data_IF_663455785683
#
_entry.id   IF_663455785683
#
_cell.length_a   1.000
_cell.length_b   1.000
_cell.length_c   1.000
_cell.angle_alpha   90.00
_cell.angle_beta   90.00
_cell.angle_gamma   90.00
#
_symmetry.space_group_name_H-M   'P 1'
#
loop_
_entity.id
_entity.type
_entity.pdbx_description
1 polymer ?
#
# COMPACT_ATOMS: atom_id res chain seq x y z
N UNK A 1 48.62 25.92 7.98
CA UNK A 1 47.44 25.84 7.57
C UNK A 1 46.80 24.52 7.38
N UNK A 2 46.86 23.51 8.35
CA UNK A 2 46.13 22.29 7.66
C UNK A 2 44.73 22.18 8.40
N UNK A 3 44.47 22.80 10.26
CA UNK A 3 43.59 22.74 11.09
C UNK A 3 42.00 22.89 10.21
N UNK A 4 42.40 24.16 9.52
CA UNK A 4 41.25 25.11 8.56
C UNK A 4 40.20 23.98 7.78
N UNK A 5 41.10 23.11 7.20
CA UNK A 5 40.98 21.97 5.91
C UNK A 5 40.10 20.94 6.68
N UNK A 6 40.18 20.55 7.47
CA UNK A 6 39.47 19.20 8.49
C UNK A 6 38.71 19.65 8.75
N UNK A 7 37.97 21.11 9.34
CA UNK A 7 36.81 21.28 9.77
C UNK A 7 35.66 22.01 9.25
N UNK A 8 36.10 22.26 7.91
CA UNK A 8 35.39 22.68 6.15
C UNK A 8 34.95 21.57 6.38
N UNK A 9 35.52 20.44 6.04
CA UNK A 9 35.00 18.77 5.75
C UNK A 9 34.15 18.03 6.33
N UNK A 10 34.41 18.43 8.02
CA UNK A 10 33.70 17.93 9.16
C UNK A 10 32.35 18.43 8.91
N UNK A 11 32.06 19.64 8.96
CA UNK A 11 30.69 20.31 8.73
C UNK A 11 29.90 20.24 7.72
N UNK A 12 30.56 19.97 6.63
CA UNK A 12 29.83 19.82 4.95
C UNK A 12 30.07 18.12 4.71
N UNK A 13 30.00 17.36 5.70
CA UNK A 13 29.41 15.88 5.81
C UNK A 13 28.34 15.83 7.11
N UNK A 14 28.59 16.81 8.12
CA UNK A 14 27.37 16.77 8.96
C UNK A 14 26.28 17.81 8.56
N UNK A 15 26.50 18.46 8.15
CA UNK A 15 24.92 19.15 7.55
C UNK A 15 24.46 18.04 6.28
N UNK A 16 24.77 17.50 5.20
CA UNK A 16 24.80 16.41 4.39
C UNK A 16 23.91 15.32 5.14
N UNK A 17 24.27 14.68 5.79
CA UNK A 17 23.87 13.74 6.89
C UNK A 17 22.34 13.99 7.62
N UNK A 18 22.44 15.37 8.12
CA UNK A 18 21.65 16.45 8.63
C UNK A 18 20.26 16.46 8.18
N UNK A 19 20.40 16.78 6.76
CA UNK A 19 19.62 17.11 6.04
C UNK A 19 18.58 15.98 5.52
N UNK A 20 19.69 14.63 5.38
CA UNK A 20 19.00 12.95 4.76
C UNK A 20 17.73 12.85 5.65
N UNK A 21 18.93 13.35 7.10
CA UNK A 21 18.09 12.23 8.26
C UNK A 21 16.73 12.91 8.54
N UNK A 22 16.23 14.60 8.40
CA UNK A 22 15.46 15.02 7.99
C UNK A 22 14.33 15.06 7.00
N UNK A 23 14.39 15.02 6.17
CA UNK A 23 13.73 14.38 4.96
C UNK A 23 12.98 13.43 4.98
N UNK A 24 13.82 11.59 5.67
CA UNK A 24 13.61 10.70 5.78
C UNK A 24 12.28 10.80 6.95
N UNK A 25 12.76 11.51 8.08
CA UNK A 25 11.82 11.52 9.12
C UNK A 25 10.19 12.58 8.54
N UNK A 26 9.98 13.34 8.08
CA UNK A 26 9.13 13.85 7.27
C UNK A 26 8.90 12.99 6.06
N UNK A 27 9.27 11.73 5.37
CA UNK A 27 8.38 10.92 4.86
C UNK A 27 7.95 9.68 5.97
N UNK A 28 8.65 9.55 6.87
CA UNK A 28 8.09 8.63 7.87
C UNK A 28 6.98 9.09 8.64
N UNK A 29 6.77 10.46 8.48
CA UNK A 29 5.68 11.00 9.38
C UNK A 29 4.59 10.88 8.73
N UNK A 30 4.48 11.40 7.09
CA UNK A 30 3.52 11.09 6.33
C UNK A 30 2.52 9.93 5.74
N UNK A 31 3.60 8.87 5.81
CA UNK A 31 3.05 7.73 5.80
C UNK A 31 2.56 7.21 6.94
N UNK A 32 3.08 7.37 8.47
CA UNK A 32 1.92 7.10 9.39
C UNK A 32 0.95 8.14 9.79
N UNK A 33 0.67 8.87 9.33
CA UNK A 33 -0.19 9.98 9.34
C UNK A 33 -1.04 9.12 8.11
N UNK A 34 -1.08 8.70 7.18
CA UNK A 34 -1.48 8.02 6.21
C UNK A 34 -2.35 7.12 6.75
N UNK A 35 -1.67 5.80 7.52
CA UNK A 35 -1.82 4.57 7.99
C UNK A 35 -3.10 5.04 8.89
N UNK A 36 -2.65 6.39 10.15
CA UNK A 36 -3.33 5.98 11.20
C UNK A 36 -4.89 7.00 10.76
N UNK A 37 -4.75 7.93 9.18
CA UNK A 37 -6.28 8.41 8.43
C UNK A 37 -7.06 6.91 8.17
N UNK A 38 -5.96 5.78 8.18
CA UNK A 38 -6.84 4.43 7.82
C UNK A 38 -7.03 3.62 8.59
N UNK A 39 -6.42 3.14 9.79
CA UNK A 39 -7.31 2.14 10.98
C UNK A 39 -7.05 2.64 12.17
N UNK A 40 -6.73 4.59 12.54
CA UNK A 40 -6.68 4.67 14.31
C UNK A 40 -5.50 3.91 14.73
N UNK A 41 -4.49 4.58 14.80
CA UNK A 41 -3.29 4.27 15.69
C UNK A 41 -3.56 4.50 17.05
N UNK A 42 -3.33 3.96 17.99
CA UNK A 42 -2.74 4.40 19.39
C UNK A 42 -1.44 5.53 19.16
N UNK A 43 -0.65 6.10 20.23
CA UNK A 43 -0.15 6.82 20.35
C UNK A 43 1.40 5.43 20.72
N UNK A 44 1.26 4.55 20.96
CA UNK A 44 2.25 4.12 21.22
C UNK A 44 2.49 3.55 19.68
N UNK A 45 1.57 2.73 18.81
CA UNK A 45 1.43 2.47 17.56
C UNK A 45 1.93 3.32 16.81
N UNK A 46 1.10 4.51 16.96
CA UNK A 46 2.16 6.08 16.24
C UNK A 46 3.45 5.80 15.96
N UNK A 47 4.23 6.20 17.15
CA UNK A 47 5.35 6.12 17.78
C UNK A 47 6.03 4.83 17.32
N UNK A 48 5.78 3.64 17.36
CA UNK A 48 6.61 2.71 16.80
C UNK A 48 6.51 2.39 15.09
N UNK A 49 5.16 2.95 14.43
CA UNK A 49 4.98 2.94 13.34
C UNK A 49 6.16 3.78 12.51
N UNK A 50 6.24 5.08 13.16
CA UNK A 50 7.14 6.37 12.54
C UNK A 50 8.40 5.76 12.45
N UNK A 51 9.02 5.38 13.48
CA UNK A 51 10.40 4.67 13.97
C UNK A 51 10.44 3.76 12.63
N UNK A 52 9.57 2.59 12.76
CA UNK A 52 9.78 1.78 11.69
C UNK A 52 9.73 1.93 10.09
N UNK A 53 9.37 3.03 9.97
CA UNK A 53 9.38 4.00 8.81
C UNK A 53 10.59 4.63 8.30
N UNK A 54 11.14 5.15 9.10
CA UNK A 54 12.30 5.68 9.38
C UNK A 54 13.47 5.38 9.04
N UNK A 55 13.28 3.80 9.92
CA UNK A 55 14.23 2.98 9.51
C UNK A 55 14.80 2.02 8.15
N UNK A 56 13.49 2.04 7.95
CA UNK A 56 13.15 1.48 6.38
C UNK A 56 13.46 2.48 5.23
N UNK A 57 13.11 4.26 5.00
CA UNK A 57 13.99 4.70 4.39
C UNK A 57 15.07 4.80 4.18
N UNK A 58 15.95 5.13 5.59
CA UNK A 58 17.11 5.13 5.31
C UNK A 58 17.98 4.27 4.92
N UNK A 59 17.01 2.50 5.08
CA UNK A 59 17.98 1.60 4.46
C UNK A 59 17.86 1.71 2.87
N UNK A 60 16.25 1.72 2.43
CA UNK A 60 16.01 1.94 1.08
C UNK A 60 17.08 3.24 0.26
N UNK A 61 17.25 4.15 1.05
CA UNK A 61 18.57 5.07 0.32
C UNK A 61 19.44 4.65 0.45
N UNK A 62 20.18 3.59 1.51
CA UNK A 62 21.75 3.25 1.56
C UNK A 62 21.58 2.39 0.42
N UNK A 63 20.68 1.54 -0.08
CA UNK A 63 20.37 0.21 -1.06
C UNK A 63 20.55 1.16 -2.10
N UNK A 64 19.84 2.08 -2.82
CA UNK A 64 19.57 3.12 -3.72
C UNK A 64 20.99 3.41 -4.26
N UNK A 65 21.58 4.20 -3.05
CA UNK A 65 22.57 4.24 -3.25
C UNK A 65 24.16 3.61 -3.62
N UNK A 66 23.75 2.35 -3.60
CA UNK A 66 24.47 1.25 -4.07
C UNK A 66 24.54 1.29 -5.77
N UNK A 67 26.35 1.17 -6.40
CA UNK A 67 25.86 1.33 -7.64
C UNK A 67 25.52 0.55 -8.40
N UNK A 68 25.26 -0.69 -8.01
CA UNK A 68 24.62 -1.75 -8.53
C UNK A 68 24.02 -2.55 -7.31
N UNK A 69 22.76 -2.19 -7.10
CA UNK A 69 21.47 -3.26 -6.14
C UNK A 69 20.77 -4.03 -7.03
N UNK A 70 20.55 -5.98 -6.18
CA UNK A 70 19.76 -6.71 -6.76
C UNK A 70 18.01 -5.91 -6.66
N UNK A 71 17.39 -6.41 -7.39
CA UNK A 71 16.15 -6.30 -7.04
C UNK A 71 15.85 -7.24 -5.90
N UNK A 72 16.18 -8.61 -5.71
CA UNK A 72 15.92 -9.24 -4.71
C UNK A 72 16.52 -8.85 -3.70
N UNK A 73 17.28 -7.90 -3.27
CA UNK A 73 17.55 -7.50 -1.87
C UNK A 73 16.49 -6.06 -1.62
N UNK A 74 16.12 -5.18 -2.65
CA UNK A 74 14.88 -4.85 -2.48
C UNK A 74 13.61 -5.45 -2.26
N UNK A 75 13.36 -6.84 -2.80
CA UNK A 75 12.04 -7.15 -2.46
C UNK A 75 12.10 -7.65 -0.77
N UNK A 76 13.50 -8.12 -0.81
CA UNK A 76 13.57 -8.58 1.09
C UNK A 76 13.31 -8.09 1.93
N UNK A 77 13.90 -6.13 1.23
CA UNK A 77 13.53 -5.19 2.57
C UNK A 77 11.91 -4.67 2.30
N UNK A 78 11.57 -4.89 1.63
CA UNK A 78 10.02 -4.51 1.56
C UNK A 78 9.63 -5.77 2.05
N UNK A 79 9.62 -6.79 1.81
CA UNK A 79 8.68 -8.10 2.71
C UNK A 79 9.49 -7.84 4.32
N UNK A 80 10.30 -7.60 4.71
CA UNK A 80 10.80 -7.13 6.39
C UNK A 80 9.94 -6.30 6.75
N UNK A 81 9.72 -5.03 5.98
CA UNK A 81 8.86 -4.14 6.84
C UNK A 81 7.72 -4.15 6.43
N UNK A 82 6.90 -4.71 5.61
CA UNK A 82 5.27 -5.39 5.69
C UNK A 82 4.99 -6.09 6.87
N UNK A 83 5.81 -7.21 7.41
CA UNK A 83 5.99 -8.18 8.11
C UNK A 83 6.00 -7.61 9.16
N UNK A 84 6.88 -6.50 9.33
CA UNK A 84 7.44 -5.94 11.01
C UNK A 84 6.19 -4.52 11.19
N UNK A 85 5.30 -4.34 10.16
CA UNK A 85 4.51 -3.48 10.20
C UNK A 85 2.95 -4.54 10.99
N UNK A 86 2.93 -5.36 10.10
CA UNK A 86 1.62 -5.97 10.82
C UNK A 86 2.33 -6.46 12.38
N UNK A 87 3.33 -6.32 12.99
CA UNK A 87 3.85 -6.48 14.46
C UNK A 87 3.01 -5.35 15.21
N UNK A 88 3.01 -4.35 14.90
CA UNK A 88 2.37 -3.04 15.26
C UNK A 88 0.95 -2.98 15.20
N UNK A 89 -0.01 -3.57 14.46
CA UNK A 89 -1.18 -3.57 14.18
C UNK A 89 -1.89 -4.71 14.73
N UNK A 90 -3.02 -4.74 15.05
CA UNK A 90 -4.03 -5.59 15.61
C UNK A 90 -4.53 -6.05 14.54
N UNK A 91 -4.96 -7.11 15.01
CA UNK A 91 -5.50 -8.09 13.92
C UNK A 91 -7.13 -7.37 12.77
N UNK A 92 -7.90 -6.58 13.50
CA UNK A 92 -8.92 -5.47 13.23
C UNK A 92 -8.49 -4.44 12.63
N UNK A 93 -6.74 -4.02 12.83
CA UNK A 93 -6.16 -3.11 11.96
C UNK A 93 -5.23 -3.17 10.72
N UNK A 94 -5.04 -4.64 11.25
CA UNK A 94 -4.22 -5.02 10.14
C UNK A 94 -5.39 -5.46 8.77
N UNK A 95 -6.35 -6.39 8.94
CA UNK A 95 -7.28 -6.40 7.94
C UNK A 95 -7.88 -5.32 7.46
N UNK A 96 -8.22 -4.37 8.06
CA UNK A 96 -9.05 -2.78 7.76
C UNK A 96 -7.74 -2.39 6.76
N UNK A 97 -6.34 -2.34 6.92
CA UNK A 97 -5.64 -1.60 6.32
C UNK A 97 -5.62 -2.21 4.92
N UNK A 98 -5.36 -3.71 5.18
CA UNK A 98 -5.03 -4.29 3.79
C UNK A 98 -6.05 -4.20 2.93
N UNK A 99 -7.11 -4.15 3.69
CA UNK A 99 -9.04 -4.64 2.75
C UNK A 99 -9.04 -2.73 1.71
N UNK A 100 -8.84 -1.71 2.54
CA UNK A 100 -8.29 -0.46 1.87
C UNK A 100 -7.64 -0.40 1.03
N UNK A 101 -6.62 -1.00 1.17
CA UNK A 101 -5.61 -1.30 0.14
C UNK A 101 -5.90 -1.93 -1.25
N UNK A 102 -6.28 -3.38 -0.82
CA UNK A 102 -7.08 -4.11 -2.27
C UNK A 102 -8.47 -3.12 -2.83
N UNK A 103 -9.30 -1.95 -1.91
CA UNK A 103 -9.90 -1.79 -3.01
C UNK A 103 -9.54 -0.75 -3.20
N UNK A 104 -9.02 0.39 -2.78
CA UNK A 104 -8.12 1.59 -3.68
C UNK A 104 -7.78 1.23 -5.23
N UNK A 105 -7.36 0.09 -5.14
CA UNK A 105 -6.66 -0.80 -6.18
C UNK A 105 -7.88 -1.20 -7.33
N UNK A 106 -8.60 -2.16 -6.93
CA UNK A 106 -9.53 -2.08 -7.43
C UNK A 106 -10.61 -1.43 -8.25
N UNK A 107 -10.69 0.29 -6.99
CA UNK A 107 -11.66 1.27 -7.94
C UNK A 107 -10.57 1.92 -8.45
N UNK A 108 -9.53 1.89 -8.75
CA UNK A 108 -8.67 2.76 -9.09
C UNK A 108 -8.63 1.93 -10.61
N UNK A 109 -8.36 0.83 -10.52
CA UNK A 109 -8.66 -0.03 -12.40
C UNK A 109 -9.75 0.47 -12.69
N UNK A 110 -10.99 0.38 -12.13
CA UNK A 110 -12.57 0.48 -12.73
C UNK A 110 -12.08 1.70 -12.90
N UNK A 111 -12.16 2.92 -12.48
CA UNK A 111 -12.35 3.79 -12.43
C UNK A 111 -11.14 4.62 -14.18
N UNK A 112 -9.94 3.82 -14.63
CA UNK A 112 -9.02 4.27 -15.51
C UNK A 112 -9.42 3.72 -16.93
N UNK A 113 -10.98 2.68 -16.68
CA UNK A 113 -11.59 2.01 -17.61
C UNK A 113 -13.09 2.89 -17.72
N UNK A 114 -13.11 2.96 -16.36
CA UNK A 114 -14.94 3.46 -16.84
C UNK A 114 -14.69 5.20 -15.68
N UNK A 115 -15.06 6.06 -16.32
CA UNK A 115 -15.05 7.25 -15.52
C UNK A 115 -16.30 6.98 -15.04
N UNK A 116 -16.49 7.39 -13.54
CA UNK A 116 -17.59 7.16 -13.08
C UNK A 116 -17.58 8.46 -11.86
N UNK A 117 -18.99 8.85 -11.34
CA UNK A 117 -19.36 10.34 -11.10
C UNK A 117 -18.82 9.39 -9.48
N UNK A 118 -18.51 11.15 -8.75
CA UNK A 118 -18.29 10.86 -7.20
C UNK A 118 -18.96 10.10 -6.45
N UNK A 119 -20.17 9.56 -6.48
CA UNK A 119 -21.15 8.98 -5.59
C UNK A 119 -21.32 7.51 -5.79
N UNK A 120 -20.66 6.87 -7.17
CA UNK A 120 -20.53 5.89 -7.56
C UNK A 120 -19.68 5.52 -7.35
N UNK A 121 -18.25 5.96 -7.53
CA UNK A 121 -17.57 5.48 -6.83
C UNK A 121 -17.42 5.05 -5.28
N UNK A 122 -17.81 6.31 -4.26
CA UNK A 122 -18.00 6.31 -3.10
C UNK A 122 -18.64 4.65 -2.90
N UNK A 123 -19.91 4.50 -3.48
CA UNK A 123 -20.80 3.82 -3.42
C UNK A 123 -20.49 2.32 -3.57
N UNK A 124 -19.71 2.15 -4.73
CA UNK A 124 -18.52 0.75 -5.13
C UNK A 124 -17.25 0.52 -3.95
N UNK A 125 -16.79 2.20 -3.72
CA UNK A 125 -15.47 1.28 -2.59
C UNK A 125 -16.52 1.39 -1.65
N UNK A 126 -17.55 1.45 -0.79
CA UNK A 126 -18.25 0.92 0.57
C UNK A 126 -18.05 -0.51 0.34
N UNK A 127 -18.77 -1.40 -0.41
CA UNK A 127 -19.21 -2.20 -1.11
C UNK A 127 -18.62 -3.10 -1.06
N UNK A 128 -17.40 -2.82 -2.32
CA UNK A 128 -16.10 -3.47 -1.94
C UNK A 128 -15.29 -3.70 -0.93
N UNK A 129 -15.08 -2.92 -0.53
CA UNK A 129 -14.55 -2.63 1.09
C UNK A 129 -14.63 -3.78 2.17
N UNK A 130 -16.41 -3.96 2.06
CA UNK A 130 -17.02 -4.92 3.15
C UNK A 130 -15.94 -6.59 2.26
N UNK A 131 -16.52 -6.85 1.37
CA UNK A 131 -15.95 -7.96 0.76
C UNK A 131 -14.64 -8.29 1.09
N UNK A 132 -13.72 -7.40 0.64
CA UNK A 132 -12.50 -7.36 0.67
C UNK A 132 -11.82 -7.44 2.18
N UNK A 133 -12.65 -7.09 3.07
CA UNK A 133 -12.36 -6.93 4.29
C UNK A 133 -12.10 -8.29 5.13
N UNK A 134 -13.43 -9.16 4.37
CA UNK A 134 -13.89 -10.74 5.21
C UNK A 134 -12.83 -11.61 4.32
N UNK A 135 -12.71 -11.08 2.60
CA UNK A 135 -11.51 -11.92 2.25
C UNK A 135 -10.02 -11.84 2.46
N UNK A 136 -9.59 -10.49 3.11
CA UNK A 136 -8.48 -10.70 3.55
C UNK A 136 -8.45 -11.43 5.03
N UNK A 137 -9.59 -11.10 5.91
CA UNK A 137 -9.80 -12.05 7.54
C UNK A 137 -9.40 -13.32 7.22
N UNK A 138 -9.67 -13.71 5.82
CA UNK A 138 -9.80 -15.27 5.86
C UNK A 138 -8.39 -15.85 5.18
N UNK A 139 -7.61 -14.69 4.64
CA UNK A 139 -6.28 -14.92 3.91
C UNK A 139 -5.22 -15.12 4.92
N UNK A 140 -5.55 -13.85 5.85
CA UNK A 140 -4.93 -13.91 7.80
C UNK A 140 -5.01 -14.94 8.24
N UNK A 141 -6.18 -15.94 8.44
CA UNK A 141 -6.43 -16.62 8.94
C UNK A 141 -5.70 -18.10 8.49
N UNK A 142 -6.40 -18.39 7.02
CA UNK A 142 -6.16 -19.50 6.43
C UNK A 142 -4.56 -19.82 5.67
N UNK A 143 -4.42 -19.14 5.51
CA UNK A 143 -2.92 -18.44 4.44
C UNK A 143 -3.18 -18.49 3.12
N UNK A 144 -3.14 -17.69 1.75
CA UNK A 144 -3.52 -17.62 0.71
C UNK A 144 -3.36 -18.77 -0.28
N UNK A 145 -2.87 -20.21 -0.07
CA UNK A 145 -2.69 -20.89 -1.09
C UNK A 145 -3.38 -22.31 0.41
N UNK A 146 -4.63 -21.81 0.93
CA UNK A 146 -5.13 -22.85 1.46
C UNK A 146 -6.46 -23.33 0.48
N UNK A 147 -6.92 -24.62 0.21
CA UNK A 147 -7.83 -24.70 -0.30
C UNK A 147 -9.19 -24.28 0.12
N UNK A 148 -9.23 -24.39 1.29
CA UNK A 148 -10.75 -23.61 1.58
C UNK A 148 -10.67 -22.11 1.42
N UNK A 149 -9.75 -21.44 1.40
CA UNK A 149 -9.44 -19.83 0.71
C UNK A 149 -10.09 -20.13 -0.63
N UNK A 150 -9.16 -20.98 -1.29
CA UNK A 150 -8.85 -20.71 -2.71
C UNK A 150 -10.89 -20.95 -3.44
N UNK A 151 -11.69 -21.81 -2.39
CA UNK A 151 -12.80 -21.92 -2.56
C UNK A 151 -13.95 -21.36 -2.21
N UNK A 152 -13.11 -20.19 -1.38
CA UNK A 152 -13.81 -18.93 -0.70
C UNK A 152 -13.45 -18.05 -1.82
N UNK A 153 -12.52 -17.77 -2.56
CA UNK A 153 -12.45 -16.99 -3.22
C UNK A 153 -13.37 -16.94 -4.80
N UNK A 154 -13.55 -17.58 -5.14
CA UNK A 154 -15.14 -17.71 -6.08
C UNK A 154 -16.28 -16.94 -5.54
N UNK A 155 -16.77 -17.10 -4.09
CA UNK A 155 -18.04 -16.51 -3.67
C UNK A 155 -17.37 -14.92 -3.51
N UNK A 156 -16.62 -14.45 -3.05
CA UNK A 156 -16.23 -13.10 -2.96
C UNK A 156 -16.24 -12.75 -4.39
N UNK A 157 -15.58 -13.20 -5.43
CA UNK A 157 -15.65 -12.79 -7.09
C UNK A 157 -17.13 -12.73 -7.63
N UNK A 158 -17.93 -13.32 -7.44
CA UNK A 158 -19.28 -13.50 -7.31
C UNK A 158 -20.24 -12.04 -6.80
N UNK A 159 -19.71 -11.85 -5.53
CA UNK A 159 -20.35 -10.94 -4.39
C UNK A 159 -19.68 -9.64 -5.15
N UNK A 160 -18.51 -9.57 -5.83
CA UNK A 160 -18.09 -8.45 -6.19
C UNK A 160 -18.74 -8.04 -7.20
N UNK A 161 -19.16 -9.09 -8.21
CA UNK A 161 -19.54 -8.62 -9.46
C UNK A 161 -20.83 -8.20 -9.46
N UNK A 162 -21.48 -8.85 -8.28
CA UNK A 162 -23.16 -8.48 -7.78
C UNK A 162 -22.64 -6.96 -7.88
N UNK A 163 -21.84 -7.05 -6.76
CA UNK A 163 -21.47 -5.09 -6.79
C UNK A 163 -21.25 -4.66 -7.56
N UNK A 164 -20.92 -4.66 -9.06
CA UNK A 164 -20.37 -3.78 -10.28
C UNK A 164 -21.95 -4.16 -10.88
N UNK A 165 -22.22 -4.73 -10.86
CA UNK A 165 -23.75 -4.77 -11.48
C UNK A 165 -24.77 -4.21 -11.33
N UNK A 166 -24.31 -3.81 -9.94
CA UNK A 166 -25.66 -2.76 -9.19
C UNK A 166 -25.19 -1.58 -9.41
N UNK A 167 -24.01 -1.13 -9.81
CA UNK A 167 -23.56 0.11 -9.43
C UNK A 167 -23.55 0.97 -11.18
N UNK A 168 -22.75 0.44 -12.08
CA UNK A 168 -22.55 -0.01 -13.51
C UNK A 168 -23.93 -0.05 -14.12
N UNK A 169 -23.65 1.00 -15.15
CA UNK A 169 -24.70 0.48 -16.17
C UNK A 169 -24.76 -1.06 -17.59
N UNK A 170 -25.27 -1.71 -17.54
CA UNK A 170 -25.16 -2.74 -18.37
C UNK A 170 -24.18 -2.78 -19.29
N UNK A 171 -23.98 -1.72 -19.89
CA UNK A 171 -22.87 -1.40 -21.28
C UNK A 171 -21.85 -1.04 -20.37
N UNK A 172 -21.44 -0.74 -19.23
CA UNK A 172 -20.18 -0.51 -18.87
C UNK A 172 -19.78 -1.60 -18.22
N UNK A 173 -20.61 -2.74 -16.94
CA UNK A 173 -20.22 -4.15 -16.74
C UNK A 173 -19.69 -4.52 -17.92
N UNK A 174 -20.84 -4.99 -18.86
CA UNK A 174 -20.23 -5.82 -20.11
C UNK A 174 -18.45 -5.42 -20.60
N UNK A 175 -18.69 -4.25 -20.68
CA UNK A 175 -16.95 -3.37 -21.10
C UNK A 175 -15.97 -4.12 -20.01
N UNK A 176 -16.38 -3.71 -18.80
CA UNK A 176 -15.50 -4.08 -17.86
C UNK A 176 -14.86 -5.24 -17.64
N UNK A 177 -16.10 -6.20 -17.84
CA UNK A 177 -15.79 -7.93 -16.93
C UNK A 177 -15.08 -8.48 -18.84
N UNK A 178 -15.40 -7.76 -20.09
CA UNK A 178 -14.65 -7.99 -20.82
C UNK A 178 -12.71 -7.86 -21.11
N UNK A 179 -12.38 -6.94 -20.20
CA UNK A 179 -11.02 -6.28 -19.97
C UNK A 179 -10.53 -6.57 -18.62
N UNK A 180 -11.41 -6.77 -17.80
CA UNK A 180 -10.95 -7.29 -16.39
C UNK A 180 -9.42 -8.16 -16.12
N UNK A 181 -9.42 -8.79 -16.81
CA UNK A 181 -8.50 -10.08 -16.59
C UNK A 181 -7.20 -9.31 -17.15
N UNK A 182 -7.17 -8.56 -18.44
CA UNK A 182 -5.90 -8.36 -19.17
C UNK A 182 -5.34 -7.02 -18.12
N UNK A 183 -6.69 -6.16 -17.38
CA UNK A 183 -6.25 -5.13 -16.53
C UNK A 183 -5.45 -5.32 -15.22
N UNK A 184 -6.57 -6.39 -14.77
CA UNK A 184 -5.58 -7.20 -13.63
C UNK A 184 -4.14 -7.47 -13.74
N UNK A 185 -3.94 -8.02 -14.82
CA UNK A 185 -2.35 -8.43 -15.16
C UNK A 185 -1.52 -7.55 -15.40
N UNK A 186 -1.55 -6.27 -16.39
CA UNK A 186 -1.32 -5.06 -16.64
C UNK A 186 -0.88 -4.96 -14.87
N UNK A 187 -1.73 -4.53 -14.12
CA UNK A 187 -1.09 -3.98 -12.92
C UNK A 187 -0.27 -4.72 -12.00
N UNK A 188 0.21 -5.68 -13.14
CA UNK A 188 1.29 -6.48 -11.98
C UNK A 188 1.75 -6.67 -11.06
N UNK A 189 0.19 -7.52 -10.35
CA UNK A 189 0.27 -8.19 -9.09
C UNK A 189 -1.28 -8.67 -8.88
N UNK A 190 -1.82 -10.01 -8.36
CA UNK A 190 -2.96 -10.52 -8.31
C UNK A 190 -3.05 -9.25 -6.78
N UNK A 191 -5.08 -9.14 -6.67
CA UNK A 191 -4.76 -8.41 -5.49
C UNK A 191 -4.23 -9.25 -3.62
N UNK A 192 -4.20 -10.66 -4.12
CA UNK A 192 -3.48 -11.36 -2.67
C UNK A 192 -1.73 -10.65 -2.52
N UNK A 193 -0.93 -10.43 -4.04
CA UNK A 193 0.16 -10.06 -3.95
C UNK A 193 0.25 -8.83 -3.74
N UNK A 194 -0.44 -7.65 -4.11
CA UNK A 194 -0.48 -6.46 -3.84
C UNK A 194 -0.57 -6.08 -2.05
N UNK A 195 -1.44 -6.92 -1.16
CA UNK A 195 -0.99 -6.58 -0.20
C UNK A 195 -0.07 -7.39 0.21
N UNK A 196 0.47 -7.89 -0.49
CA UNK A 196 2.62 -8.71 -0.01
C UNK A 196 3.09 -7.60 -0.43
N UNK A 197 3.12 -6.81 -1.35
CA UNK A 197 3.99 -6.20 -2.27
C UNK A 197 4.08 -4.71 -2.22
N UNK A 198 3.24 -3.57 -1.69
CA UNK A 198 2.95 -2.20 -2.42
C UNK A 198 2.37 -1.45 -1.55
N UNK A 199 2.76 -0.68 -0.13
CA UNK A 199 2.72 0.61 0.07
C UNK A 199 3.71 1.63 -0.18
N UNK A 200 4.94 1.20 -1.15
CA UNK A 200 5.86 1.81 -1.62
C UNK A 200 5.54 2.06 -2.63
N UNK A 201 4.55 1.47 -4.08
CA UNK A 201 4.22 1.69 -4.89
C UNK A 201 3.38 2.54 -4.88
N UNK A 202 2.48 2.43 -3.87
CA UNK A 202 1.45 3.99 -3.43
C UNK A 202 1.93 5.22 -3.29
N UNK A 203 3.38 5.16 -2.59
CA UNK A 203 3.89 6.34 -2.40
C UNK A 203 4.91 6.74 -3.46
N UNK A 204 5.39 6.29 -3.86
CA UNK A 204 6.65 6.63 -4.99
C UNK A 204 6.35 6.35 -7.10
N UNK A 205 4.96 5.75 -7.31
CA UNK A 205 4.31 5.87 -8.33
C UNK A 205 2.78 6.48 -8.56
N UNK A 206 2.24 6.85 -7.55
CA UNK A 206 1.52 7.24 -7.64
C UNK A 206 0.97 8.85 -6.63
N UNK A 207 0.62 9.54 -7.57
CA UNK A 207 -0.37 10.72 -6.72
C UNK A 207 -1.32 9.85 -5.38
N UNK A 208 -1.13 9.22 -4.11
CA UNK A 208 -1.93 9.25 -3.15
C UNK A 208 -2.89 9.89 -3.22
N UNK A 209 -3.85 9.23 -3.75
CA UNK A 209 -5.31 10.28 -3.40
C UNK A 209 -4.95 10.74 -2.01
N UNK A 210 -4.81 11.21 -1.97
CA UNK A 210 -4.71 11.86 -0.38
C UNK A 210 -6.34 11.71 0.22
N UNK A 211 -6.55 11.53 1.58
CA UNK A 211 -7.70 11.68 1.95
C UNK A 211 -8.42 13.27 1.41
N UNK A 212 -7.82 13.90 0.99
CA UNK A 212 -8.44 14.68 0.40
C UNK A 212 -8.88 15.29 -0.75
N UNK A 213 -8.34 13.62 -1.64
CA UNK A 213 -8.75 13.70 -3.08
C UNK A 213 -10.35 12.60 -3.02
N UNK A 214 -10.98 12.51 -1.58
CA UNK A 214 -12.48 12.01 -1.43
C UNK A 214 -13.34 13.34 -1.72
#
# INVERSE_FOLDING_TARGET
MKTKLLLGTLLILSTTVCGQTAEQELYARKFTDWVNKVVHLTPEQYKEMKALRLQYNIKKDALEAKTYYSHEEKVKMNKQFYKDRDKILDLNQQSELLSFLVTSREIKIITSEIPLEKEKVKELRSKMQLVNKRMVIHIIKLGKFNIKFLEMEKSFDIEKDLILGSVLTPEQYNYYTSIRDKKLKEHATSSVDYMNMKADSVLEGYNVLLPDDI
#
